data_IF_918089130076
#
_entry.id   IF_918089130076
#
_cell.length_a   1.000
_cell.length_b   1.000
_cell.length_c   1.000
_cell.angle_alpha   90.00
_cell.angle_beta   90.00
_cell.angle_gamma   90.00
#
_symmetry.space_group_name_H-M   'P 1'
#
loop_
_entity.id
_entity.type
_entity.pdbx_description
1 polymer ?
#
# COMPACT_ATOMS: atom_id res chain seq x y z
N UNK A 1 -31.57 -27.33 18.12
CA UNK A 1 -31.14 -27.36 16.57
C UNK A 1 -30.36 -26.23 15.82
N UNK A 2 -30.36 -24.58 17.41
CA UNK A 2 -29.83 -23.64 16.43
C UNK A 2 -28.60 -23.24 17.15
N UNK A 3 -28.42 -23.65 18.13
CA UNK A 3 -27.11 -23.36 19.39
C UNK A 3 -25.77 -23.85 18.44
N UNK A 4 -25.43 -24.83 18.04
CA UNK A 4 -24.37 -25.38 17.80
C UNK A 4 -23.90 -24.80 16.40
N UNK A 5 -24.71 -23.59 15.71
CA UNK A 5 -24.56 -23.49 14.20
C UNK A 5 -24.05 -21.93 14.62
N UNK A 6 -24.36 -21.60 15.00
CA UNK A 6 -24.06 -20.08 15.83
C UNK A 6 -22.55 -20.25 16.61
N UNK A 7 -22.43 -21.06 17.50
CA UNK A 7 -20.74 -21.28 17.84
C UNK A 7 -19.69 -21.73 16.88
N UNK A 8 -19.92 -22.09 15.68
CA UNK A 8 -19.47 -22.94 14.37
C UNK A 8 -19.24 -21.59 14.04
N UNK A 9 -20.04 -20.38 13.63
CA UNK A 9 -19.57 -19.46 12.62
C UNK A 9 -19.17 -18.59 13.31
N UNK A 10 -19.00 -17.98 14.47
CA UNK A 10 -18.26 -17.16 16.06
C UNK A 10 -17.12 -17.91 15.85
N UNK A 11 -16.44 -19.26 15.87
CA UNK A 11 -15.61 -19.98 15.71
C UNK A 11 -14.63 -19.27 14.09
N UNK A 12 -15.15 -19.56 13.08
CA UNK A 12 -14.93 -19.34 11.81
C UNK A 12 -14.86 -17.97 11.68
N UNK A 13 -15.05 -16.92 12.53
CA UNK A 13 -14.44 -15.11 12.42
C UNK A 13 -12.89 -15.74 12.99
N UNK A 14 -11.98 -15.34 11.95
CA UNK A 14 -10.62 -15.23 11.90
C UNK A 14 -10.00 -14.15 11.81
N UNK A 15 -10.85 -12.78 12.09
CA UNK A 15 -10.60 -11.51 11.76
C UNK A 15 -11.78 -10.78 12.84
N UNK A 16 -11.17 -9.52 13.03
CA UNK A 16 -11.61 -8.28 13.96
C UNK A 16 -13.06 -7.84 12.86
N UNK A 17 -11.98 -7.65 11.96
CA UNK A 17 -13.46 -6.55 10.73
C UNK A 17 -14.80 -8.55 10.72
N UNK A 18 -14.94 -8.98 10.72
CA UNK A 18 -15.75 -10.45 10.36
C UNK A 18 -16.43 -10.58 11.53
N UNK A 19 -15.93 -9.92 13.07
CA UNK A 19 -16.48 -10.20 14.05
C UNK A 19 -17.53 -8.72 14.33
N UNK A 20 -16.97 -7.60 13.72
CA UNK A 20 -17.93 -6.62 13.53
C UNK A 20 -19.18 -6.75 12.75
N UNK A 21 -18.37 -7.40 11.86
CA UNK A 21 -20.28 -7.51 10.31
C UNK A 21 -21.03 -8.46 11.03
N UNK A 22 -21.27 -9.75 11.73
CA UNK A 22 -21.95 -10.41 13.03
C UNK A 22 -22.36 -9.64 13.59
N UNK A 23 -21.39 -8.62 14.45
CA UNK A 23 -22.55 -8.12 15.40
C UNK A 23 -23.70 -7.11 14.72
N UNK A 24 -22.86 -6.31 13.56
CA UNK A 24 -23.86 -5.48 13.22
C UNK A 24 -24.98 -6.21 12.49
N UNK A 25 -24.80 -7.66 12.13
CA UNK A 25 -26.17 -8.06 11.55
C UNK A 25 -27.07 -8.52 12.50
N UNK A 26 -26.58 -8.73 13.81
CA UNK A 26 -27.53 -8.86 14.76
C UNK A 26 -27.79 -7.82 15.55
N UNK A 27 -27.65 -6.48 15.84
CA UNK A 27 -27.81 -5.86 16.70
C UNK A 27 -28.72 -5.09 15.12
N UNK A 28 -28.33 -4.90 13.81
CA UNK A 28 -29.29 -4.71 13.03
C UNK A 28 -30.72 -5.64 12.83
N UNK A 29 -30.69 -6.62 12.76
CA UNK A 29 -31.62 -7.81 12.82
C UNK A 29 -32.69 -7.16 14.20
N UNK A 30 -32.43 -6.94 15.54
CA UNK A 30 -32.67 -6.68 16.47
C UNK A 30 -33.42 -4.98 16.43
N UNK A 31 -32.98 -4.53 15.76
CA UNK A 31 -33.44 -3.35 16.06
C UNK A 31 -34.41 -3.05 14.23
N UNK A 32 -34.54 -3.73 13.42
CA UNK A 32 -35.68 -4.43 12.12
C UNK A 32 -36.63 -4.73 12.91
N UNK A 33 -36.97 -5.53 13.77
CA UNK A 33 -37.93 -6.27 14.73
C UNK A 33 -38.58 -5.53 15.65
N UNK A 34 -37.99 -4.35 16.31
CA UNK A 34 -38.66 -4.03 17.60
C UNK A 34 -39.47 -2.67 17.23
N UNK A 35 -40.84 -2.64 17.48
CA UNK A 35 -41.25 -1.11 17.96
C UNK A 35 -41.02 -0.70 18.94
N UNK A 36 -40.53 -1.36 19.97
CA UNK A 36 -39.83 -0.65 21.44
C UNK A 36 -38.80 0.10 21.39
N UNK A 37 -38.94 2.01 21.69
CA UNK A 37 -37.91 2.93 21.47
C UNK A 37 -37.15 2.52 22.37
N UNK A 38 -37.18 2.03 23.85
CA UNK A 38 -36.00 1.53 24.52
C UNK A 38 -34.97 0.60 23.73
N UNK A 39 -35.82 -0.48 23.14
CA UNK A 39 -35.20 -1.42 22.69
C UNK A 39 -34.53 -0.88 21.52
N UNK A 40 -34.74 -0.25 20.87
CA UNK A 40 -34.01 0.77 19.98
C UNK A 40 -32.67 1.45 20.19
N UNK A 41 -33.59 2.22 21.27
CA UNK A 41 -32.39 3.53 21.77
C UNK A 41 -30.66 2.43 22.24
N UNK A 42 -31.24 1.44 23.05
CA UNK A 42 -30.27 0.63 23.85
C UNK A 42 -29.75 -0.08 22.59
N UNK A 43 -29.88 -0.91 21.36
CA UNK A 43 -29.39 -1.61 20.73
C UNK A 43 -28.30 -0.27 19.65
N UNK A 44 -28.62 0.71 19.30
CA UNK A 44 -28.11 1.77 18.68
C UNK A 44 -26.89 2.57 19.50
N UNK A 45 -26.96 2.37 20.71
CA UNK A 45 -26.15 2.90 21.66
C UNK A 45 -24.91 1.67 22.07
N UNK A 46 -25.42 0.54 21.38
CA UNK A 46 -24.08 -0.77 21.81
C UNK A 46 -23.88 -0.99 20.39
N UNK A 47 -24.32 -0.65 19.42
CA UNK A 47 -23.74 -0.25 18.08
C UNK A 47 -22.77 0.75 17.99
N UNK A 48 -22.73 1.54 18.57
CA UNK A 48 -22.08 3.12 18.70
C UNK A 48 -20.52 2.33 19.63
N UNK A 49 -21.11 1.66 20.10
CA UNK A 49 -19.89 1.40 21.27
C UNK A 49 -19.07 0.86 20.67
N UNK A 50 -19.50 -0.43 20.14
CA UNK A 50 -18.82 -1.64 19.31
C UNK A 50 -18.39 -1.08 17.97
N UNK A 51 -18.92 0.21 17.27
CA UNK A 51 -18.12 0.90 16.32
C UNK A 51 -16.94 1.43 17.00
N UNK A 52 -17.00 2.29 17.69
CA UNK A 52 -16.22 3.21 18.35
C UNK A 52 -14.49 2.22 19.20
N UNK A 53 -14.80 0.80 19.59
CA UNK A 53 -14.21 0.31 20.12
C UNK A 53 -13.44 -0.39 18.69
N UNK A 54 -13.93 -1.03 18.05
CA UNK A 54 -13.39 -1.41 16.86
C UNK A 54 -12.70 -0.31 15.83
N UNK A 55 -13.09 0.59 15.79
CA UNK A 55 -12.07 2.05 15.03
C UNK A 55 -10.92 2.01 15.99
N UNK A 56 -10.90 2.40 17.29
CA UNK A 56 -9.77 2.54 18.51
C UNK A 56 -9.28 0.98 18.28
N UNK A 57 -9.71 0.22 18.49
CA UNK A 57 -8.86 -0.82 18.11
C UNK A 57 -8.34 -1.36 16.76
N UNK A 58 -8.56 -0.53 15.86
CA UNK A 58 -8.05 -0.85 14.21
C UNK A 58 -6.67 0.44 14.66
N UNK A 59 -6.88 1.50 15.11
CA UNK A 59 -5.89 2.32 15.35
C UNK A 59 -4.71 2.00 16.54
N UNK A 60 -5.03 1.25 17.28
CA UNK A 60 -4.18 0.36 18.64
C UNK A 60 -3.42 -0.49 17.73
N UNK A 61 -4.04 -1.18 17.00
CA UNK A 61 -3.50 -2.54 16.33
C UNK A 61 -2.83 -2.52 14.95
N UNK A 62 -2.97 -1.24 14.25
CA UNK A 62 -2.39 -0.87 13.07
C UNK A 62 -3.28 -1.91 12.02
N UNK A 63 -4.72 -2.33 11.69
CA UNK A 63 -5.21 -3.49 11.40
C UNK A 63 -5.99 -2.77 9.79
N UNK A 64 -5.67 -1.34 10.10
CA UNK A 64 -6.03 -1.04 8.52
C UNK A 64 -4.84 -0.35 7.62
N UNK A 65 -3.51 -0.48 8.12
CA UNK A 65 -2.84 -0.08 7.39
C UNK A 65 -1.36 -1.41 8.36
N UNK A 66 -0.58 -1.97 7.30
CA UNK A 66 0.46 -2.60 8.05
C UNK A 66 1.04 -1.70 8.87
N UNK A 67 1.81 -2.29 10.16
CA UNK A 67 2.56 -0.89 10.81
C UNK A 67 3.97 -0.88 10.30
N UNK A 68 4.48 -1.33 9.24
CA UNK A 68 5.60 -0.71 7.85
C UNK A 68 5.29 -0.09 7.64
N UNK A 69 4.08 0.67 6.93
CA UNK A 69 3.58 2.16 6.57
C UNK A 69 3.79 3.06 7.72
N UNK A 70 3.68 3.09 8.89
CA UNK A 70 3.60 4.15 9.66
C UNK A 70 5.18 4.61 10.03
N UNK A 71 6.12 3.84 9.77
CA UNK A 71 7.81 4.13 9.78
C UNK A 71 8.83 4.41 9.03
N UNK A 72 8.52 4.98 8.80
CA UNK A 72 9.30 5.84 8.12
C UNK A 72 9.26 7.48 8.48
N UNK A 73 8.57 8.03 9.32
CA UNK A 73 8.35 9.52 10.01
C UNK A 73 9.02 9.21 11.13
N UNK A 74 9.27 8.32 12.13
CA UNK A 74 9.70 8.69 13.37
C UNK A 74 11.30 8.95 13.26
N UNK A 75 11.47 9.68 13.81
CA UNK A 75 12.87 10.63 14.23
C UNK A 75 13.95 9.48 14.49
N UNK A 76 13.39 8.38 15.20
CA UNK A 76 14.77 7.18 15.32
C UNK A 76 15.27 6.66 14.19
N UNK A 77 14.38 6.76 12.90
CA UNK A 77 15.07 5.97 12.08
C UNK A 77 15.61 7.08 11.10
N UNK A 78 16.37 7.62 11.24
CA UNK A 78 17.18 8.72 10.93
C UNK A 78 18.30 9.64 12.04
N UNK A 79 19.64 9.77 11.48
CA UNK A 79 19.95 9.64 9.74
C UNK A 79 20.44 8.79 9.38
N UNK A 80 20.67 8.61 8.15
CA UNK A 80 20.92 7.53 7.33
C UNK A 80 22.12 7.53 7.23
N UNK A 81 22.99 5.51 8.29
CA UNK A 81 24.60 5.66 7.61
C UNK A 81 24.67 5.59 6.32
N UNK A 82 25.76 6.18 6.04
CA UNK A 82 26.37 6.34 4.57
C UNK A 82 26.22 5.25 3.30
N UNK A 83 26.47 4.07 4.09
CA UNK A 83 26.18 2.78 3.25
C UNK A 83 24.59 2.81 2.78
N UNK A 84 23.63 2.92 3.94
CA UNK A 84 22.42 3.03 3.34
C UNK A 84 22.03 4.11 2.23
N UNK A 85 22.93 5.24 2.50
CA UNK A 85 22.22 6.26 1.73
C UNK A 85 22.74 5.86 0.21
N UNK A 86 23.77 5.09 0.10
CA UNK A 86 25.03 4.76 -1.06
C UNK A 86 24.05 3.89 -1.51
N UNK A 87 23.25 2.95 -0.85
CA UNK A 87 22.43 1.77 -0.98
C UNK A 87 21.42 2.06 -2.15
N UNK A 88 21.03 3.28 -1.98
CA UNK A 88 19.32 3.30 -2.83
C UNK A 88 20.08 4.31 -4.14
N UNK A 89 21.38 4.89 -3.91
CA UNK A 89 21.80 5.81 -4.99
C UNK A 89 21.63 4.88 -6.47
N UNK A 90 21.36 6.05 -7.74
CA UNK A 90 21.88 5.34 -9.32
C UNK A 90 21.04 4.49 -9.81
N UNK A 91 20.93 3.51 -11.10
CA UNK A 91 19.96 3.26 -11.61
C UNK A 91 19.18 1.89 -11.41
N UNK A 92 18.27 1.81 -11.30
CA UNK A 92 17.17 0.86 -10.86
C UNK A 92 15.96 0.30 -12.31
N UNK A 93 16.07 -1.09 -12.55
CA UNK A 93 15.77 -1.71 -13.02
C UNK A 93 14.17 -2.47 -13.15
N UNK A 94 13.07 -1.54 -13.18
CA UNK A 94 11.71 -2.20 -11.95
C UNK A 94 10.84 -2.51 -13.12
N UNK A 95 10.37 -3.55 -12.35
CA UNK A 95 9.11 -4.35 -12.60
C UNK A 95 7.89 -4.19 -12.41
N UNK A 96 6.97 -3.56 -12.63
CA UNK A 96 5.77 -3.32 -11.80
C UNK A 96 4.58 -4.44 -12.40
N UNK A 97 3.47 -4.71 -11.29
CA UNK A 97 2.89 -5.70 -11.40
C UNK A 97 1.53 -4.88 -11.01
N UNK A 98 0.28 -5.40 -11.71
CA UNK A 98 -1.04 -5.02 -11.31
C UNK A 98 -1.82 -6.26 -10.92
N UNK A 99 -3.15 -5.86 -9.99
CA UNK A 99 -3.94 -6.20 -9.54
C UNK A 99 -5.25 -7.02 -10.52
N UNK A 100 -5.32 -7.90 -10.78
CA UNK A 100 -6.60 -7.71 -11.53
C UNK A 100 -7.62 -8.28 -10.90
N UNK A 101 -8.98 -8.22 -11.85
CA UNK A 101 -10.40 -8.59 -10.92
C UNK A 101 -10.39 -10.08 -10.25
N UNK A 102 -9.47 -10.63 -10.83
CA UNK A 102 -9.49 -12.36 -10.55
C UNK A 102 -8.41 -12.11 -9.15
N UNK A 103 -8.10 -11.41 -8.71
CA UNK A 103 -7.03 -11.02 -8.15
C UNK A 103 -5.53 -11.56 -7.85
N UNK A 104 -5.55 -11.98 -9.05
CA UNK A 104 -3.67 -12.46 -9.77
C UNK A 104 -3.30 -10.87 -10.42
N UNK A 105 -1.95 -11.22 -9.38
CA UNK A 105 -0.57 -10.19 -10.35
C UNK A 105 -0.42 -10.41 -11.69
N UNK A 106 -0.50 -9.48 -12.28
CA UNK A 106 0.10 -9.44 -13.87
C UNK A 106 0.73 -8.45 -14.36
N UNK A 107 1.84 -8.74 -15.10
CA UNK A 107 2.84 -7.83 -15.61
C UNK A 107 2.36 -6.48 -15.95
N UNK A 108 2.85 -5.27 -15.55
CA UNK A 108 2.43 -3.92 -15.59
C UNK A 108 3.07 -3.06 -16.53
N UNK A 109 4.13 -3.01 -16.14
CA UNK A 109 5.55 -2.04 -16.35
C UNK A 109 6.43 -2.59 -16.37
N UNK A 110 7.33 -2.52 -17.22
CA UNK A 110 8.98 -2.45 -17.00
C UNK A 110 9.51 -1.54 -17.35
N UNK A 111 10.41 -0.10 -16.61
CA UNK A 111 10.67 0.78 -16.24
C UNK A 111 12.43 0.87 -15.79
N UNK A 112 12.91 2.13 -15.92
CA UNK A 112 13.80 2.54 -15.12
C UNK A 112 13.89 3.50 -14.66
N UNK A 113 14.26 3.46 -13.23
CA UNK A 113 14.28 4.60 -11.99
C UNK A 113 15.51 5.22 -12.08
N UNK A 114 16.19 6.01 -12.08
CA UNK A 114 17.38 7.06 -11.80
C UNK A 114 17.08 7.73 -10.69
N UNK A 115 17.70 7.24 -9.37
CA UNK A 115 17.57 8.27 -7.70
C UNK A 115 18.85 8.53 -8.03
N UNK A 116 18.84 9.97 -7.49
CA UNK A 116 19.94 11.07 -8.02
C UNK A 116 20.43 11.68 -6.64
N UNK A 117 19.62 11.51 -5.82
CA UNK A 117 19.89 12.26 -4.23
C UNK A 117 19.18 11.58 -3.35
N UNK A 118 20.10 11.31 -2.11
CA UNK A 118 19.22 10.96 -0.88
C UNK A 118 20.37 11.60 -0.25
N UNK A 119 19.45 12.64 0.70
CA UNK A 119 20.22 13.32 1.87
C UNK A 119 20.01 12.70 3.30
N UNK A 120 20.95 12.23 4.02
CA UNK A 120 21.42 11.48 4.92
C UNK A 120 20.75 12.05 5.94
N UNK A 121 20.78 13.39 6.30
CA UNK A 121 20.07 13.74 7.70
C UNK A 121 18.37 13.63 8.12
N UNK A 122 17.85 13.83 6.53
CA UNK A 122 16.79 13.83 6.60
C UNK A 122 15.71 12.55 5.79
N UNK A 123 17.20 11.66 5.29
CA UNK A 123 16.57 10.49 4.22
C UNK A 123 15.65 11.11 3.42
N UNK A 124 15.41 11.90 2.58
CA UNK A 124 14.98 13.08 1.97
C UNK A 124 15.63 11.65 0.18
N UNK A 125 14.65 11.26 -0.30
CA UNK A 125 15.00 10.91 -1.63
C UNK A 125 14.58 11.80 -2.96
N UNK A 126 15.61 11.74 -4.05
CA UNK A 126 14.65 12.64 -5.41
C UNK A 126 15.71 11.18 -6.29
N UNK A 127 14.51 11.36 -7.58
CA UNK A 127 14.47 10.36 -8.65
C UNK A 127 14.32 11.11 -10.02
N UNK A 128 14.41 9.96 -11.29
CA UNK A 128 13.86 9.90 -12.11
C UNK A 128 13.26 8.85 -12.55
N UNK A 129 12.00 8.71 -13.30
CA UNK A 129 11.87 7.38 -13.89
C UNK A 129 11.30 7.44 -15.40
N UNK A 130 11.79 6.71 -16.01
CA UNK A 130 11.87 6.29 -17.43
C UNK A 130 10.86 5.74 -18.25
N UNK A 131 9.51 6.13 -17.97
CA UNK A 131 8.26 5.55 -18.81
C UNK A 131 8.46 5.03 -19.99
N UNK A 132 7.86 3.31 -19.80
CA UNK A 132 6.92 3.12 -21.30
C UNK A 132 5.96 3.79 -22.24
N UNK A 133 5.44 4.24 -21.28
CA UNK A 133 3.71 4.72 -21.77
C UNK A 133 3.88 6.11 -22.77
N UNK A 134 5.08 6.65 -22.80
CA UNK A 134 5.13 7.98 -23.57
C UNK A 134 6.56 8.04 -23.77
N UNK A 135 6.87 8.41 -24.84
CA UNK A 135 8.37 8.29 -25.63
C UNK A 135 8.60 9.59 -25.11
N UNK A 136 10.21 9.84 -24.47
CA UNK A 136 10.45 10.35 -23.91
C UNK A 136 9.86 11.65 -22.55
N UNK A 137 9.15 10.85 -22.07
CA UNK A 137 8.73 11.59 -20.92
C UNK A 137 9.22 10.63 -19.63
N UNK A 138 9.57 11.55 -18.76
CA UNK A 138 9.98 11.21 -17.40
C UNK A 138 9.02 11.27 -16.25
N UNK A 139 8.61 10.42 -15.01
CA UNK A 139 8.33 10.87 -14.26
C UNK A 139 9.04 10.95 -13.37
N UNK A 140 8.75 12.25 -12.32
CA UNK A 140 9.87 12.52 -10.75
C UNK A 140 9.37 11.84 -10.00
N UNK A 141 9.73 11.14 -9.14
CA UNK A 141 10.24 10.19 -7.73
C UNK A 141 10.56 11.61 -6.80
N UNK A 142 9.67 11.46 -5.77
CA UNK A 142 10.14 12.04 -4.40
C UNK A 142 9.98 11.03 -3.15
N UNK A 143 10.81 10.86 -2.06
CA UNK A 143 10.22 10.75 -0.81
C UNK A 143 11.10 10.59 0.01
N UNK A 144 11.23 9.29 1.14
CA UNK A 144 12.18 9.35 2.42
C UNK A 144 12.48 7.61 2.25
N UNK A 145 13.41 7.43 2.31
CA UNK A 145 13.83 6.03 3.14
C UNK A 145 14.71 6.29 4.34
N UNK A 146 14.58 5.37 5.15
CA UNK A 146 14.64 5.08 6.75
C UNK A 146 16.45 4.09 6.78
N UNK A 147 16.61 3.93 7.83
CA UNK A 147 17.92 3.21 8.07
C UNK A 147 17.18 1.52 8.74
N UNK A 148 16.05 1.23 8.03
CA UNK A 148 14.98 0.43 8.38
C UNK A 148 15.34 -0.24 7.07
N UNK A 149 15.54 0.41 5.42
CA UNK A 149 16.04 -0.04 4.34
C UNK A 149 14.16 0.15 3.78
N UNK A 150 13.61 0.60 4.11
CA UNK A 150 12.08 1.64 3.84
C UNK A 150 12.48 2.24 3.08
N UNK A 151 11.64 2.66 2.24
CA UNK A 151 11.29 3.75 1.05
C UNK A 151 10.25 4.01 0.54
N UNK A 152 9.12 5.58 0.90
CA UNK A 152 8.09 5.94 0.88
C UNK A 152 8.02 6.69 -0.62
N UNK A 153 7.68 6.94 -1.46
CA UNK A 153 7.99 7.54 -2.52
C UNK A 153 6.86 7.90 -3.10
N UNK A 154 6.40 9.13 -3.51
CA UNK A 154 5.74 9.79 -4.49
C UNK A 154 6.18 9.58 -6.03
N UNK A 155 5.42 9.25 -7.07
CA UNK A 155 5.79 9.30 -8.33
C UNK A 155 4.24 10.88 -8.84
N UNK A 156 5.34 11.75 -9.75
CA UNK A 156 4.13 12.51 -10.66
C UNK A 156 4.47 13.03 -11.91
N UNK A 157 3.99 12.61 -13.02
CA UNK A 157 4.33 12.42 -14.32
C UNK A 157 3.59 13.97 -15.11
N UNK A 158 4.29 14.66 -15.69
CA UNK A 158 4.12 16.07 -16.26
C UNK A 158 3.24 15.41 -17.35
N UNK A 159 3.01 14.50 -17.89
CA UNK A 159 1.91 13.96 -18.84
C UNK A 159 0.72 15.02 -18.48
N UNK A 160 -0.24 15.53 -19.53
CA UNK A 160 -1.66 15.70 -19.21
C UNK A 160 -2.61 14.74 -19.22
N UNK A 161 -2.26 13.60 -19.95
CA UNK A 161 -3.20 12.16 -20.47
C UNK A 161 -2.63 11.31 -19.50
N UNK A 162 -1.19 11.37 -18.94
CA UNK A 162 -1.03 10.80 -17.71
C UNK A 162 -1.03 11.55 -16.63
N UNK A 163 -2.80 11.31 -15.92
CA UNK A 163 -2.50 11.34 -14.57
C UNK A 163 -1.70 10.35 -13.79
N UNK A 164 -0.57 9.65 -14.05
CA UNK A 164 0.24 9.53 -12.96
C UNK A 164 0.87 9.60 -12.13
N UNK A 165 0.54 10.06 -10.70
CA UNK A 165 0.56 10.45 -9.57
C UNK A 165 0.31 8.99 -8.81
N UNK A 166 1.20 8.53 -7.98
CA UNK A 166 1.44 7.58 -7.27
C UNK A 166 1.92 7.13 -5.90
N UNK A 167 2.02 6.31 -5.30
CA UNK A 167 2.76 5.98 -4.06
C UNK A 167 3.31 4.77 -4.22
N UNK A 168 4.28 4.93 -3.95
CA UNK A 168 5.73 3.26 -3.90
C UNK A 168 6.34 3.28 -2.23
N UNK A 169 6.10 1.88 -2.04
CA UNK A 169 6.52 1.46 -0.75
C UNK A 169 7.77 0.64 -0.88
N UNK A 170 8.81 0.90 -0.90
CA UNK A 170 9.90 0.03 -1.22
C UNK A 170 10.60 -0.56 0.26
N UNK A 171 10.71 -1.95 0.07
CA UNK A 171 11.63 -2.42 1.05
C UNK A 171 13.23 -2.98 0.60
N UNK A 172 14.13 -2.90 1.39
CA UNK A 172 15.67 -3.65 0.24
C UNK A 172 15.95 -3.85 1.40
N UNK A 173 16.38 -5.59 1.21
CA UNK A 173 16.80 -6.67 2.20
C UNK A 173 18.61 -6.09 2.42
N UNK A 174 19.46 -6.36 3.10
CA UNK A 174 20.85 -5.93 2.79
C UNK A 174 21.22 -6.96 1.88
N UNK A 175 20.94 -7.93 0.86
CA UNK A 175 21.05 -8.55 0.04
C UNK A 175 20.60 -8.74 -1.08
N UNK A 176 20.49 -8.34 -2.56
CA UNK A 176 18.99 -8.66 -3.04
C UNK A 176 17.88 -8.00 -3.72
N UNK A 177 16.98 -8.01 -3.98
CA UNK A 177 16.46 -7.14 -5.30
C UNK A 177 15.77 -6.83 -4.10
N UNK A 178 15.54 -5.22 -4.65
CA UNK A 178 14.34 -4.15 -4.08
C UNK A 178 12.95 -4.94 -3.88
N UNK A 179 11.98 -4.66 -3.03
CA UNK A 179 10.71 -5.40 -3.41
C UNK A 179 9.84 -4.17 -2.93
N UNK A 180 8.40 -4.42 -3.29
CA UNK A 180 7.22 -3.38 -2.47
C UNK A 180 6.40 -3.35 -3.29
N UNK A 181 5.37 -2.10 -2.68
CA UNK A 181 4.01 -2.16 -3.32
C UNK A 181 3.77 -0.49 -4.18
N UNK A 182 3.05 -0.82 -5.13
CA UNK A 182 3.06 0.30 -5.60
C UNK A 182 1.30 0.88 -5.79
N UNK A 183 0.76 2.29 -5.70
CA UNK A 183 -0.37 2.40 -5.78
C UNK A 183 -0.50 3.41 -6.74
N UNK A 184 -0.68 3.81 -7.85
CA UNK A 184 -1.42 4.59 -8.94
C UNK A 184 -2.64 5.14 -8.62
N UNK A 185 -2.85 6.46 -8.88
CA UNK A 185 -4.08 7.10 -8.38
C UNK A 185 -4.79 7.15 -10.30
N UNK A 186 -5.82 8.31 -10.64
CA UNK A 186 -6.09 8.75 -11.78
C UNK A 186 -6.03 8.28 -13.18
N UNK A 187 -6.18 6.72 -13.32
CA UNK A 187 -6.53 6.37 -14.26
C UNK A 187 -8.28 6.12 -14.65
N UNK A 188 -8.77 6.15 -16.18
CA UNK A 188 -9.95 6.21 -16.73
C UNK A 188 -10.35 4.77 -16.19
N UNK A 189 -9.80 4.08 -15.26
CA UNK A 189 -10.47 1.95 -15.39
C UNK A 189 -10.36 2.38 -13.66
N UNK A 190 -9.82 3.59 -13.01
CA UNK A 190 -10.04 3.46 -11.35
C UNK A 190 -8.20 3.10 -11.02
N UNK A 191 -8.26 3.75 -9.50
CA UNK A 191 -7.31 3.18 -9.05
C UNK A 191 -6.41 1.59 -9.16
N UNK A 192 -4.74 1.54 -9.33
CA UNK A 192 -4.33 0.50 -9.94
C UNK A 192 -3.33 0.48 -8.85
N UNK A 193 -2.88 -1.03 -8.61
CA UNK A 193 -1.96 -1.26 -7.37
C UNK A 193 -1.39 -3.02 -7.35
N UNK A 194 -0.23 -2.90 -7.07
CA UNK A 194 0.56 -4.43 -7.16
C UNK A 194 1.89 -4.20 -6.90
N UNK A 195 2.82 -5.55 -6.80
CA UNK A 195 3.69 -5.22 -6.63
C UNK A 195 4.96 -4.56 -7.98
N UNK A 196 6.00 -4.52 -7.02
CA UNK A 196 6.93 -3.67 -7.60
C UNK A 196 8.20 -4.76 -6.97
N UNK A 197 9.33 -5.12 -8.15
CA UNK A 197 10.56 -5.43 -8.49
C UNK A 197 11.35 -4.52 -8.61
N UNK A 198 12.92 -3.83 -7.87
CA UNK A 198 13.68 -3.30 -8.67
C UNK A 198 15.37 -3.67 -8.06
N UNK A 199 15.41 -4.26 -9.45
CA UNK A 199 16.96 -4.74 -8.96
C UNK A 199 17.92 -3.46 -10.19
N UNK A 200 19.66 -3.90 -9.66
CA UNK A 200 20.65 -2.97 -10.37
C UNK A 200 20.94 -2.61 -11.45
N UNK A 201 20.93 -1.77 -12.21
CA UNK A 201 20.80 -1.77 -13.52
C UNK A 201 22.08 -2.22 -14.16
N UNK A 202 22.92 -2.12 -13.50
CA UNK A 202 24.07 -2.73 -13.47
C UNK A 202 24.47 -4.41 -13.69
N UNK A 203 23.24 -4.54 -13.02
CA UNK A 203 23.31 -6.24 -13.14
C UNK A 203 22.84 -7.25 -14.38
N UNK A 204 21.98 -6.09 -15.11
CA UNK A 204 21.27 -5.94 -16.40
C UNK A 204 21.15 -4.88 -16.99
N UNK A 205 22.20 -4.66 -17.43
CA UNK A 205 22.19 -3.52 -19.08
C UNK A 205 21.63 -3.55 -19.80
N UNK A 206 21.41 -4.68 -20.35
CA UNK A 206 20.18 -5.07 -21.73
C UNK A 206 18.62 -5.15 -20.88
N UNK A 207 18.25 -4.64 -19.94
CA UNK A 207 16.58 -4.35 -19.79
C UNK A 207 16.05 -3.62 -20.37
N UNK A 208 14.99 -4.06 -21.19
CA UNK A 208 13.97 -3.51 -22.34
C UNK A 208 12.85 -2.74 -21.08
N UNK A 209 12.92 -1.11 -21.97
CA UNK A 209 11.64 -1.07 -21.05
C UNK A 209 10.53 -1.53 -21.82
N UNK A 210 9.42 -1.66 -20.78
CA UNK A 210 8.24 -2.17 -22.03
C UNK A 210 6.92 -1.94 -21.49
N UNK A 211 5.97 -1.75 -22.27
CA UNK A 211 4.34 -1.94 -21.48
C UNK A 211 3.23 -3.04 -21.97
N UNK A 212 3.31 -3.78 -20.91
CA UNK A 212 2.23 -4.85 -21.14
C UNK A 212 0.46 -4.10 -21.09
N UNK A 213 0.32 -4.65 -22.39
CA UNK A 213 -1.60 -4.66 -22.68
C UNK A 213 -1.71 -4.66 -21.60
N UNK A 214 -3.00 -3.94 -20.39
CA UNK A 214 -3.94 -4.59 -20.01
C UNK A 214 -5.14 -4.16 -20.19
N UNK A 215 -5.68 -5.47 -20.25
CA UNK A 215 -7.24 -5.97 -20.59
C UNK A 215 -7.90 -5.06 -19.43
#
# INVERSE_FOLDING_TARGET
>A
MITDTWVDIIKSIKTPVSFLVLITLVVGYLLHDSDNPIILLGGLALLFLITITCIVYAIKHNALFPGEIRSIWSKNDLPLSTEEAQAWLGKWNCRWTYRDTNNQLKPYVDDIIEITEVDQDSGEITGIGYSSYIENENYFLRGRASNKRVAHLFYTSPAATAGLSGMVILSRPPLGDITGWWLGAGRKGGDVGGGVIMQRHEENPDFEIRNYDVD
#
